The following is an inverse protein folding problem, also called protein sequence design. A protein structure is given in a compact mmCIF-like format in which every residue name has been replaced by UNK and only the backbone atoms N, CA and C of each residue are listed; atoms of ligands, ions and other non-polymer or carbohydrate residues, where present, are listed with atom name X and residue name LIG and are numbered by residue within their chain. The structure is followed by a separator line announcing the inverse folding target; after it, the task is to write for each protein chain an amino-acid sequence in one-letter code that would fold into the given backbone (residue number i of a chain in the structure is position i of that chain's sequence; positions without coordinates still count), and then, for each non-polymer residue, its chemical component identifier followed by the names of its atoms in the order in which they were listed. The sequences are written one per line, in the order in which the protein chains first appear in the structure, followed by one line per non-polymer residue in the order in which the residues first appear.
data_IF_004196559510
#
_entry.id   IF_004196559510
#
_cell.length_a   1.000
_cell.length_b   1.000
_cell.length_c   1.000
_cell.angle_alpha   90.00
_cell.angle_beta   90.00
_cell.angle_gamma   90.00
#
_symmetry.space_group_name_H-M   'P 1'
#
loop_
_entity.id
_entity.type
_entity.pdbx_description
1 polymer ?
#
# COMPACT_ATOMS: atom_id res chain seq x y z
N UNK A 1 8.81 6.75 5.44
CA UNK A 1 8.13 7.67 4.36
C UNK A 1 8.51 7.69 3.23
N UNK A 2 7.47 7.24 2.19
CA UNK A 2 8.25 7.50 0.95
C UNK A 2 8.22 8.66 0.33
N UNK A 3 8.75 9.33 -0.67
CA UNK A 3 9.45 10.11 -1.45
C UNK A 3 8.31 11.38 -1.88
N UNK A 4 7.41 10.68 -2.58
CA UNK A 4 5.98 11.80 -2.62
C UNK A 4 5.58 11.69 -1.65
N UNK A 5 5.07 10.63 -0.46
CA UNK A 5 4.12 11.29 0.53
C UNK A 5 4.99 12.40 1.72
N UNK A 6 6.50 12.26 2.04
CA UNK A 6 6.84 13.21 3.00
C UNK A 6 6.86 14.42 2.41
N UNK A 7 6.64 15.11 0.96
CA UNK A 7 6.76 16.32 0.12
C UNK A 7 5.83 16.35 0.25
N UNK A 8 4.75 16.22 0.12
CA UNK A 8 2.68 16.17 0.54
C UNK A 8 3.19 16.88 2.11
N UNK A 9 3.50 15.90 3.44
CA UNK A 9 3.43 16.51 4.15
C UNK A 9 4.45 17.47 4.71
N UNK A 10 5.73 17.94 3.98
CA UNK A 10 6.54 18.97 4.63
C UNK A 10 6.22 20.42 3.93
N UNK A 11 5.18 20.09 2.93
CA UNK A 11 4.84 20.60 1.73
C UNK A 11 3.49 21.62 2.67
N UNK A 12 2.43 20.73 3.51
CA UNK A 12 1.24 20.95 4.14
C UNK A 12 2.34 22.11 5.28
N UNK A 13 3.14 21.51 5.89
CA UNK A 13 3.68 22.05 7.22
C UNK A 13 3.94 23.63 6.80
N UNK A 14 5.23 23.92 5.59
CA UNK A 14 5.45 24.93 5.57
C UNK A 14 4.42 25.72 4.42
N UNK A 15 2.78 25.48 4.83
CA UNK A 15 1.96 26.40 3.80
C UNK A 15 2.79 26.60 2.55
N UNK A 16 3.01 25.53 2.04
CA UNK A 16 3.13 25.51 0.47
C UNK A 16 1.57 24.91 -0.48
N UNK A 17 1.07 25.67 -1.00
CA UNK A 17 0.01 25.65 -1.70
C UNK A 17 -0.24 24.26 -2.24
N UNK A 18 -1.83 23.35 -1.86
CA UNK A 18 -2.03 22.29 -2.28
C UNK A 18 -1.40 21.49 -3.75
N UNK A 19 -1.73 22.40 -4.64
CA UNK A 19 -1.68 22.73 -5.89
C UNK A 19 -0.41 21.98 -6.36
N UNK A 20 0.65 23.31 -5.64
CA UNK A 20 2.12 23.31 -5.77
C UNK A 20 2.79 21.92 -5.20
N UNK A 21 2.01 21.80 -3.80
CA UNK A 21 2.79 20.57 -3.57
C UNK A 21 2.37 19.04 -4.00
N UNK A 22 1.08 18.68 -4.64
CA UNK A 22 0.61 17.65 -5.77
C UNK A 22 1.43 17.80 -6.99
N UNK A 23 1.52 18.86 -7.64
CA UNK A 23 2.70 19.08 -8.70
C UNK A 23 4.26 18.66 -8.00
N UNK A 24 4.49 18.96 -7.33
CA UNK A 24 6.09 18.40 -6.70
C UNK A 24 6.06 17.26 -6.60
N UNK A 25 5.11 16.69 -6.24
CA UNK A 25 5.20 15.27 -5.40
C UNK A 25 4.77 14.22 -6.62
N UNK A 26 4.00 14.69 -7.78
CA UNK A 26 4.38 14.36 -9.10
C UNK A 26 5.15 14.05 -10.09
N UNK A 27 6.66 15.02 -9.88
CA UNK A 27 7.56 14.98 -10.45
C UNK A 27 8.13 14.00 -9.81
N UNK A 28 8.26 13.38 -9.29
CA UNK A 28 9.10 12.31 -8.45
C UNK A 28 8.37 11.00 -8.88
N UNK A 29 9.32 9.90 -9.76
CA UNK A 29 9.19 9.26 -10.51
C UNK A 29 8.55 8.02 -9.97
N UNK A 30 7.58 6.83 -10.19
CA UNK A 30 7.32 5.63 -9.38
C UNK A 30 8.56 4.83 -10.00
N UNK A 31 9.07 4.27 -8.78
CA UNK A 31 9.71 2.97 -8.65
C UNK A 31 10.18 2.55 -7.07
N UNK A 32 10.08 1.53 -6.81
CA UNK A 32 10.42 0.72 -5.70
C UNK A 32 11.15 1.62 -5.18
N UNK A 33 12.18 1.71 -5.77
CA UNK A 33 13.29 2.05 -4.43
C UNK A 33 13.98 3.59 -5.11
N UNK A 34 12.48 4.60 -5.35
CA UNK A 34 12.74 5.86 -5.21
C UNK A 34 12.86 6.41 -4.33
N UNK A 35 14.38 7.30 -4.52
CA UNK A 35 14.73 8.12 -3.32
C UNK A 35 14.65 9.75 -3.81
N UNK A 36 14.45 10.79 -2.82
CA UNK A 36 14.27 11.64 -3.43
C UNK A 36 15.75 12.45 -4.11
N UNK A 37 16.83 11.82 -4.01
CA UNK A 37 18.37 12.21 -4.51
C UNK A 37 18.37 11.52 -5.83
N UNK A 38 17.67 10.48 -5.79
CA UNK A 38 17.48 9.90 -7.01
C UNK A 38 16.80 10.58 -8.13
N UNK A 39 15.57 11.13 -7.34
CA UNK A 39 14.52 11.98 -8.20
C UNK A 39 14.89 13.44 -8.99
N UNK A 40 16.18 14.06 -8.07
CA UNK A 40 16.67 14.98 -8.39
C UNK A 40 17.66 14.83 -9.30
N UNK A 41 18.52 13.72 -9.55
CA UNK A 41 19.11 13.22 -10.46
C UNK A 41 18.76 12.88 -11.51
N UNK A 42 17.25 12.53 -11.88
CA UNK A 42 16.44 11.70 -13.14
C UNK A 42 15.54 12.44 -13.25
N UNK A 43 14.52 13.44 -12.85
CA UNK A 43 13.64 14.64 -13.34
C UNK A 43 14.20 15.68 -13.60
N UNK A 44 14.41 16.67 -14.44
CA UNK A 44 15.24 17.40 -14.79
C UNK A 44 14.04 18.92 -14.22
N UNK A 45 13.04 18.32 -14.27
CA UNK A 45 12.18 19.39 -13.86
C UNK A 45 12.28 19.50 -12.34
N UNK A 46 12.32 18.59 -11.59
CA UNK A 46 12.46 18.10 -9.96
C UNK A 46 13.54 19.43 -9.36
N UNK A 47 14.53 18.79 -10.19
CA UNK A 47 15.83 19.55 -10.21
C UNK A 47 15.73 20.99 -10.65
N UNK A 48 14.90 21.84 -11.46
CA UNK A 48 15.05 22.77 -11.89
C UNK A 48 14.51 23.85 -11.05
N UNK A 49 13.42 23.18 -10.52
CA UNK A 49 11.97 23.87 -9.09
C UNK A 49 13.09 23.75 -7.91
N UNK A 50 14.09 22.54 -7.49
CA UNK A 50 14.93 22.81 -6.51
C UNK A 50 16.24 23.90 -6.54
N UNK A 51 16.57 24.17 -7.89
CA UNK A 51 17.19 25.14 -8.25
C UNK A 51 17.20 26.60 -8.22
N UNK A 52 15.57 26.99 -8.68
CA UNK A 52 15.00 28.07 -9.30
C UNK A 52 14.41 28.74 -7.89
N UNK A 53 13.57 27.85 -6.90
CA UNK A 53 13.22 28.21 -6.29
C UNK A 53 13.13 28.13 -4.40
N UNK A 54 13.51 28.85 -3.74
CA UNK A 54 14.03 28.83 -2.58
C UNK A 54 13.23 28.00 -1.40
N UNK A 55 12.06 28.18 -1.63
CA UNK A 55 10.89 27.96 -0.70
C UNK A 55 11.29 26.20 -0.91
N UNK A 56 10.89 25.98 -2.78
CA UNK A 56 11.16 24.63 -2.75
C UNK A 56 12.01 23.75 -2.00
N UNK A 57 13.59 24.33 -2.65
CA UNK A 57 14.53 23.90 -1.82
C UNK A 57 15.02 23.46 -0.41
N UNK A 58 13.88 24.58 0.09
CA UNK A 58 14.12 24.12 1.68
C UNK A 58 13.09 23.16 1.90
N UNK A 59 11.98 23.26 1.04
CA UNK A 59 11.13 21.34 1.38
C UNK A 59 11.84 20.19 1.31
N UNK A 60 12.82 20.32 0.01
CA UNK A 60 12.81 19.15 -0.45
C UNK A 60 14.62 18.62 0.72
N UNK A 61 15.11 20.05 1.06
CA UNK A 61 16.22 19.46 2.25
C UNK A 61 15.43 18.87 3.26
N UNK A 62 14.41 19.65 3.77
CA UNK A 62 13.75 18.83 5.25
C UNK A 62 13.48 17.45 4.65
N UNK A 63 12.93 17.20 3.61
CA UNK A 63 12.12 15.77 3.17
C UNK A 63 13.31 15.23 2.57
N UNK A 64 14.43 15.33 2.49
CA UNK A 64 15.34 14.72 2.58
C UNK A 64 16.04 13.72 3.97
N UNK A 65 15.89 14.78 5.11
CA UNK A 65 15.84 14.24 6.23
C UNK A 65 14.86 13.38 7.21
N UNK A 66 13.55 13.21 6.28
CA UNK A 66 12.23 12.57 6.96
C UNK A 66 12.14 11.73 6.19
N UNK A 67 12.62 11.52 4.75
CA UNK A 67 13.06 9.72 3.91
C UNK A 67 12.92 8.87 4.59
N UNK A 68 12.31 7.84 4.61
CA UNK A 68 12.45 6.66 5.38
C UNK A 68 12.10 6.73 6.25
N UNK A 69 11.68 7.57 7.32
CA UNK A 69 11.17 7.24 8.39
C UNK A 69 9.46 6.75 8.78
N UNK A 70 9.83 6.32 9.56
CA UNK A 70 7.95 5.73 10.11
C UNK A 70 6.96 6.93 10.72
N UNK A 71 5.85 6.63 9.67
CA UNK A 71 4.95 7.67 10.23
C UNK A 71 4.15 7.23 10.99
N UNK A 72 3.51 6.70 10.98
CA UNK A 72 2.11 6.08 12.17
C UNK A 72 2.21 4.63 12.32
N UNK A 73 1.57 3.77 13.00
CA UNK A 73 1.41 2.67 13.27
C UNK A 73 0.08 2.42 12.53
N UNK A 74 0.44 0.70 11.65
CA UNK A 74 -0.94 0.50 10.56
C UNK A 74 -1.13 -1.51 10.44
N UNK A 75 -2.49 -1.47 10.41
CA UNK A 75 -2.54 -2.59 10.17
C UNK A 75 -2.07 -3.25 8.82
N UNK A 76 -1.34 -4.53 8.81
CA UNK A 76 -1.15 -4.85 7.37
C UNK A 76 -2.50 -5.59 7.11
N UNK A 77 -3.29 -5.09 6.03
CA UNK A 77 -4.56 -5.59 5.60
C UNK A 77 -5.19 -7.06 5.18
N UNK A 78 -4.02 -7.64 5.55
CA UNK A 78 -3.90 -9.24 5.49
C UNK A 78 -3.46 -9.97 6.63
N UNK A 79 -2.41 -9.98 7.20
CA UNK A 79 -1.72 -10.37 8.43
C UNK A 79 -2.17 -10.86 9.33
N UNK A 80 -2.39 -11.99 9.71
CA UNK A 80 -3.07 -12.41 11.27
C UNK A 80 -1.74 -13.48 11.64
N UNK A 81 -1.83 -13.34 12.65
CA UNK A 81 -0.43 -13.67 13.54
C UNK A 81 -1.14 -14.71 14.88
N UNK A 82 -0.47 -15.81 14.62
CA UNK A 82 -1.24 -16.99 15.18
C UNK A 82 -0.10 -17.35 16.35
N UNK A 83 -0.82 -17.50 17.64
CA UNK A 83 0.28 -18.46 18.90
C UNK A 83 -0.31 -19.62 19.60
N UNK A 84 0.46 -20.73 20.16
CA UNK A 84 0.18 -21.63 21.05
C UNK A 84 -0.43 -20.89 22.09
N UNK A 85 0.46 -20.05 22.73
CA UNK A 85 0.55 -19.06 24.09
C UNK A 85 0.09 -17.83 23.90
N UNK A 86 -0.14 -17.28 24.94
CA UNK A 86 -0.64 -15.46 24.82
C UNK A 86 0.20 -14.77 24.17
N UNK A 87 -0.28 -13.85 23.13
CA UNK A 87 1.21 -13.31 22.00
C UNK A 87 1.67 -12.34 23.33
N UNK A 88 1.11 -11.97 24.15
CA UNK A 88 2.06 -11.01 25.42
C UNK A 88 3.44 -11.85 25.75
N UNK A 89 3.73 -13.07 25.48
CA UNK A 89 4.60 -13.49 25.96
C UNK A 89 5.90 -13.61 24.69
N UNK A 90 5.13 -13.36 24.14
CA UNK A 90 6.03 -12.91 22.39
C UNK A 90 6.54 -11.65 22.18
N UNK A 91 5.61 -10.89 22.20
CA UNK A 91 5.26 -9.64 21.00
C UNK A 91 4.63 -8.95 22.12
N UNK A 92 5.18 -6.89 22.13
CA UNK A 92 4.38 -6.09 22.56
C UNK A 92 2.75 -6.07 21.84
N UNK A 93 1.79 -5.83 22.51
CA UNK A 93 0.30 -5.57 21.35
C UNK A 93 -0.10 -4.15 21.30
N UNK A 94 -0.69 -3.58 20.28
CA UNK A 94 -1.43 -1.99 20.01
C UNK A 94 -2.64 -2.33 20.05
N UNK A 95 -3.55 -1.30 19.79
CA UNK A 95 -4.67 -1.14 19.93
C UNK A 95 -4.83 0.09 19.60
N UNK A 96 -5.42 0.88 18.57
CA UNK A 96 -5.66 1.91 17.98
C UNK A 96 -6.92 2.62 18.41
N UNK A 97 -7.08 3.58 18.81
CA UNK A 97 -8.27 4.11 19.76
C UNK A 97 -9.40 4.43 19.10
N UNK A 98 -9.82 4.29 17.97
CA UNK A 98 -10.68 4.70 16.69
C UNK A 98 -11.14 2.98 15.94
N UNK A 99 -10.13 1.51 16.51
CA UNK A 99 -10.54 0.18 16.15
C UNK A 99 -10.08 -0.90 17.31
N UNK A 100 -11.18 -1.35 17.38
CA UNK A 100 -10.90 -2.59 18.04
C UNK A 100 -10.25 -4.02 17.71
N UNK A 101 -9.46 -3.86 16.68
CA UNK A 101 -8.38 -4.13 16.02
C UNK A 101 -6.89 -4.60 16.85
N UNK A 102 -6.60 -5.85 17.17
CA UNK A 102 -5.44 -5.69 18.03
C UNK A 102 -4.43 -6.39 17.75
N UNK A 103 -3.07 -5.51 17.12
CA UNK A 103 -2.49 -5.75 16.34
C UNK A 103 -1.20 -5.68 16.98
N UNK A 104 0.36 -6.32 16.42
CA UNK A 104 1.27 -6.17 16.69
C UNK A 104 2.08 -5.25 16.67
N UNK A 105 3.02 -4.89 17.51
CA UNK A 105 3.97 -3.66 17.73
C UNK A 105 5.51 -3.89 16.43
N UNK A 106 5.39 -5.06 16.50
CA UNK A 106 6.68 -5.81 15.15
C UNK A 106 6.08 -5.55 13.72
N UNK A 107 6.96 -5.21 12.83
CA UNK A 107 6.75 -5.53 11.77
C UNK A 107 6.58 -7.14 11.44
N UNK A 108 5.81 -7.45 9.81
CA UNK A 108 5.85 -8.99 9.67
C UNK A 108 7.29 -9.54 9.53
N UNK A 109 7.95 -9.59 8.74
CA UNK A 109 9.51 -10.13 9.41
C UNK A 109 10.22 -10.20 10.46
N UNK A 110 9.88 -9.42 11.60
CA UNK A 110 10.38 -9.18 12.79
C UNK A 110 9.49 -10.26 13.71
N UNK A 111 8.04 -10.54 13.06
CA UNK A 111 6.98 -11.30 13.74
C UNK A 111 7.59 -13.13 13.55
N UNK A 112 8.12 -13.10 12.33
CA UNK A 112 8.04 -14.53 11.51
C UNK A 112 9.78 -14.85 12.19
N UNK A 113 10.47 -14.13 12.54
CA UNK A 113 11.84 -13.85 13.36
C UNK A 113 12.36 -14.73 14.75
N UNK A 114 10.55 -13.80 15.46
CA UNK A 114 10.15 -14.07 16.46
C UNK A 114 9.50 -15.65 17.10
N UNK A 115 9.42 -16.42 15.57
CA UNK A 115 9.08 -18.08 15.48
C UNK A 115 7.41 -17.70 16.07
N UNK A 116 6.91 -16.62 15.31
CA UNK A 116 5.04 -16.59 15.69
C UNK A 116 4.65 -17.13 14.27
N UNK A 117 3.73 -17.97 13.93
CA UNK A 117 3.30 -18.15 12.93
C UNK A 117 2.48 -17.11 12.14
N UNK A 118 2.85 -16.80 11.17
CA UNK A 118 2.10 -15.64 9.89
C UNK A 118 1.12 -15.81 8.83
N UNK A 119 0.12 -15.73 9.22
CA UNK A 119 -0.53 -15.65 7.73
C UNK A 119 -1.41 -15.23 7.24
N UNK A 120 -1.50 -14.81 5.37
CA UNK A 120 -1.68 -13.80 5.00
C UNK A 120 -3.57 -14.02 3.96
N UNK A 121 -4.86 -13.56 5.09
CA UNK A 121 -5.79 -13.47 4.04
C UNK A 121 -5.58 -12.26 3.29
N UNK A 122 -6.14 -12.85 2.04
CA UNK A 122 -6.04 -11.55 0.93
C UNK A 122 -7.50 -11.80 0.61
N UNK A 123 -7.87 -9.85 0.74
CA UNK A 123 -9.66 -9.99 0.08
C UNK A 123 -9.87 -9.66 -1.60
N UNK A 124 -9.24 -10.49 -2.29
CA UNK A 124 -9.40 -10.32 -3.54
C UNK A 124 -10.55 -10.12 -3.80
N UNK A 125 -11.18 -8.57 -4.32
CA UNK A 125 -11.80 -8.42 -5.19
C UNK A 125 -12.59 -9.39 -6.28
N UNK A 126 -11.97 -10.22 -6.64
CA UNK A 126 -12.34 -10.93 -7.64
C UNK A 126 -12.74 -11.96 -7.59
N UNK A 127 -12.73 -12.36 -6.31
CA UNK A 127 -13.50 -13.74 -5.56
C UNK A 127 -14.56 -13.07 -5.63
N UNK A 128 -15.01 -12.33 -5.21
CA UNK A 128 -16.63 -11.78 -4.78
C UNK A 128 -17.14 -10.85 -6.06
N UNK A 129 -16.31 -10.44 -7.26
CA UNK A 129 -17.05 -10.43 -8.28
C UNK A 129 -17.55 -11.81 -9.18
N UNK A 130 -16.75 -12.76 -9.03
CA UNK A 130 -17.33 -13.92 -9.36
C UNK A 130 -18.18 -14.65 -8.68
N UNK A 131 -17.92 -15.13 -7.61
CA UNK A 131 -19.56 -15.26 -6.54
C UNK A 131 -20.47 -14.84 -6.55
N UNK A 132 -20.90 -13.08 -6.97
CA UNK A 132 -21.80 -12.10 -7.15
C UNK A 132 -22.24 -13.00 -9.21
N UNK A 133 -21.49 -13.26 -9.16
CA UNK A 133 -21.40 -13.63 -11.51
C UNK A 133 -22.23 -15.07 -10.86
N UNK A 134 -21.93 -15.78 -10.56
CA UNK A 134 -22.49 -17.10 -10.09
C UNK A 134 -23.94 -16.94 -9.11
N UNK A 135 -23.97 -16.55 -8.69
CA UNK A 135 -25.15 -16.21 -7.80
C UNK A 135 -26.38 -15.13 -8.86
N UNK A 136 -25.92 -14.76 -9.97
CA UNK A 136 -26.99 -14.08 -10.46
C UNK A 136 -27.72 -14.91 -11.90
N UNK A 137 -26.52 -15.38 -12.37
CA UNK A 137 -26.71 -16.53 -13.40
C UNK A 137 -27.40 -17.66 -12.74
N UNK A 138 -27.10 -17.82 -11.12
CA UNK A 138 -28.17 -19.30 -10.07
C UNK A 138 -29.76 -18.79 -10.49
N UNK A 139 -30.09 -17.35 -10.12
CA UNK A 139 -31.01 -16.55 -10.30
C UNK A 139 -31.78 -16.11 -11.34
N UNK A 140 -31.13 -15.71 -12.88
CA UNK A 140 -31.70 -15.21 -13.49
C UNK A 140 -32.20 -17.08 -15.10
N UNK A 141 -30.68 -17.65 -14.60
CA UNK A 141 -31.25 -19.25 -15.28
C UNK A 141 -31.27 -20.10 -14.84
N UNK A 142 -31.52 -19.83 -13.54
CA UNK A 142 -31.66 -21.74 -12.65
C UNK A 142 -30.40 -22.74 -12.73
N UNK A 143 -29.54 -22.01 -13.02
CA UNK A 143 -27.73 -22.92 -13.83
C UNK A 143 -27.14 -22.28 -12.32
N UNK A 144 -26.42 -23.85 -11.70
CA UNK A 144 -25.83 -23.35 -10.69
C UNK A 144 -24.33 -23.46 -11.45
N UNK A 145 -23.56 -22.81 -11.39
CA UNK A 145 -21.95 -22.73 -11.39
C UNK A 145 -20.92 -23.15 -10.48
N UNK A 146 -20.31 -23.95 -10.79
CA UNK A 146 -19.07 -24.82 -9.76
C UNK A 146 -17.89 -24.37 -10.56
N UNK A 147 -17.31 -22.95 -9.98
CA UNK A 147 -16.16 -22.93 -10.65
C UNK A 147 -14.47 -23.70 -10.80
N UNK A 148 -15.11 -24.65 -9.80
CA UNK A 148 -13.84 -25.71 -9.35
C UNK A 148 -13.75 -26.57 -10.42
N UNK A 149 -15.03 -26.67 -11.79
CA UNK A 149 -15.69 -28.09 -12.72
C UNK A 149 -15.37 -27.06 -13.95
N UNK A 150 -14.57 -26.17 -14.32
CA UNK A 150 -15.00 -25.15 -15.62
C UNK A 150 -13.82 -25.93 -16.39
N UNK A 151 -14.63 -26.30 -17.64
CA UNK A 151 -13.53 -26.47 -18.75
C UNK A 151 -11.95 -25.57 -19.21
N UNK A 152 -11.10 -25.64 -18.63
CA UNK A 152 -10.10 -24.24 -18.88
C UNK A 152 -9.99 -24.01 -20.07
N UNK A 153 -10.40 -24.86 -21.27
CA UNK A 153 -10.12 -25.05 -22.78
C UNK A 153 -10.91 -24.44 -23.66
N UNK A 154 -12.05 -23.85 -22.86
CA UNK A 154 -12.88 -23.43 -23.56
C UNK A 154 -13.15 -22.56 -24.95
N UNK A 155 -13.05 -23.03 -26.36
CA UNK A 155 -12.57 -21.82 -27.25
C UNK A 155 -13.87 -20.59 -27.41
N UNK A 156 -15.06 -21.38 -26.87
CA UNK A 156 -15.72 -19.75 -26.97
C UNK A 156 -15.17 -18.66 -26.09
N UNK A 157 -14.24 -18.64 -24.77
CA UNK A 157 -13.94 -18.09 -24.03
C UNK A 157 -12.32 -17.44 -24.83
N UNK A 158 -11.80 -18.16 -25.17
CA UNK A 158 -10.42 -17.79 -26.02
C UNK A 158 -10.91 -16.83 -27.04
N UNK A 159 -12.00 -17.16 -27.71
CA UNK A 159 -12.68 -16.45 -28.61
C UNK A 159 -12.65 -14.85 -28.33
N UNK A 160 -12.69 -14.61 -27.11
CA UNK A 160 -13.17 -12.97 -26.34
C UNK A 160 -12.47 -12.32 -26.22
N UNK A 161 -11.00 -13.16 -26.64
CA UNK A 161 -9.83 -12.53 -26.29
C UNK A 161 -8.70 -11.90 -27.67
N UNK A 162 -8.55 -10.43 -27.85
CA UNK A 162 -8.03 -10.35 -29.07
C UNK A 162 -6.92 -10.64 -29.48
#
# INVERSE_FOLDING_TARGET
MKARAVIRDVCRVLAVPLHEADRLAKLVPFSLDMTLDKALKTEPQLKQAYEKNEQIRKVIDICKKLEGLTRHASVHAAGVVIADEPLTNFVPLYKASDSNDIITQYEGPMVEKVGLLKMDFLGLKTLSVLERACQLVKDIHGQDIDLGKLEPADPKVFQLFP
#
